data_IF_944889185755
#
_entry.id   IF_944889185755
#
_cell.length_a   1.000
_cell.length_b   1.000
_cell.length_c   1.000
_cell.angle_alpha   90.00
_cell.angle_beta   90.00
_cell.angle_gamma   90.00
#
_symmetry.space_group_name_H-M   'P 1'
#
loop_
_entity.id
_entity.type
_entity.pdbx_description
1 polymer ?
#
# COMPACT_ATOMS: atom_id res chain seq x y z
N UNK A 1 -6.09 -14.31 -5.82
CA UNK A 1 -5.68 -12.55 -4.97
C UNK A 1 -6.54 -11.38 -5.41
N UNK A 2 -7.18 -11.02 -4.92
CA UNK A 2 -7.85 -9.71 -5.27
C UNK A 2 -7.20 -8.71 -4.59
N UNK A 3 -7.88 -7.12 -5.12
CA UNK A 3 -6.94 -6.16 -4.95
C UNK A 3 -6.99 -5.72 -3.21
N UNK A 4 -8.47 -5.96 -2.81
CA UNK A 4 -8.07 -5.61 -1.83
C UNK A 4 -7.59 -6.72 -0.51
N UNK A 5 -7.69 -7.89 -1.09
CA UNK A 5 -6.64 -8.71 -0.54
C UNK A 5 -4.95 -8.08 -0.24
N UNK A 6 -4.56 -7.88 -1.50
CA UNK A 6 -3.17 -7.22 -2.23
C UNK A 6 -2.83 -5.52 -0.51
N UNK A 7 -3.91 -5.15 -0.85
CA UNK A 7 -4.10 -3.78 0.22
C UNK A 7 -3.80 -4.12 1.88
N UNK A 8 -4.72 -5.10 1.88
CA UNK A 8 -4.42 -5.50 3.46
C UNK A 8 -3.15 -6.35 3.29
N UNK A 9 -2.36 -7.26 2.19
CA UNK A 9 -1.11 -7.50 2.97
C UNK A 9 -0.05 -6.84 3.05
N UNK A 10 -0.05 -5.33 2.14
CA UNK A 10 0.74 -4.18 2.32
C UNK A 10 0.31 -3.18 3.56
N UNK A 11 -0.58 -3.54 3.97
CA UNK A 11 -0.77 -2.93 5.49
C UNK A 11 -1.57 -1.88 5.62
N UNK A 12 -2.79 -2.07 4.45
CA UNK A 12 -3.75 -1.04 4.43
C UNK A 12 -5.10 -1.18 4.90
N UNK A 13 -5.91 -0.42 5.69
CA UNK A 13 -7.46 -0.53 5.69
C UNK A 13 -8.09 -0.48 4.29
N UNK A 14 -8.96 -1.23 3.83
CA UNK A 14 -9.87 -0.41 2.98
C UNK A 14 -11.09 -0.07 3.38
N UNK A 15 -11.62 1.06 3.33
CA UNK A 15 -12.53 2.13 4.18
C UNK A 15 -13.74 2.38 3.06
N UNK A 16 -13.58 2.47 1.79
CA UNK A 16 -14.73 2.41 0.54
C UNK A 16 -13.57 1.32 -0.45
N UNK A 17 -14.61 0.70 -1.09
CA UNK A 17 -14.59 0.62 -2.86
C UNK A 17 -15.38 1.27 -3.89
N UNK A 18 -15.35 1.57 -4.77
CA UNK A 18 -15.90 2.14 -5.34
C UNK A 18 -15.74 1.26 -7.07
N UNK A 19 -16.17 0.58 -7.81
CA UNK A 19 -16.16 -0.62 -8.48
C UNK A 19 -16.18 0.31 -10.06
N UNK A 20 -17.06 1.26 -10.11
CA UNK A 20 -17.18 1.64 -11.38
C UNK A 20 -15.79 2.35 -11.91
N UNK A 21 -15.18 2.93 -10.94
CA UNK A 21 -14.11 3.53 -11.20
C UNK A 21 -12.88 2.97 -10.94
N UNK A 22 -12.99 1.71 -10.47
CA UNK A 22 -11.62 0.95 -9.73
C UNK A 22 -10.88 1.57 -8.24
N UNK A 23 -11.74 2.62 -7.66
CA UNK A 23 -10.77 3.41 -7.02
C UNK A 23 -10.91 2.52 -5.39
N UNK A 24 -10.57 2.78 -4.76
CA UNK A 24 -10.19 2.18 -3.06
C UNK A 24 -9.36 3.11 -2.45
N UNK A 25 -10.92 3.65 -1.69
CA UNK A 25 -10.29 5.01 -0.61
C UNK A 25 -9.84 3.75 0.80
N UNK A 26 -8.14 3.96 1.46
CA UNK A 26 -7.79 3.22 2.44
C UNK A 26 -6.76 4.25 3.07
N UNK A 27 -6.68 3.70 4.57
CA UNK A 27 -5.21 4.39 5.10
C UNK A 27 -4.76 3.05 6.05
N UNK A 28 -3.25 3.71 6.66
CA UNK A 28 -2.65 2.62 7.14
C UNK A 28 -2.87 1.89 8.46
N UNK A 29 -3.41 0.35 7.74
CA UNK A 29 -3.82 -0.45 9.05
C UNK A 29 -2.97 -0.02 10.45
N UNK A 30 -3.32 -0.40 11.70
CA UNK A 30 -2.55 -0.09 12.90
C UNK A 30 -1.13 -0.85 13.36
N UNK A 31 -1.55 -1.95 12.23
CA UNK A 31 -0.23 -2.40 12.49
C UNK A 31 1.15 -2.13 11.68
N UNK A 32 0.63 -1.71 10.33
CA UNK A 32 1.91 -0.87 9.75
C UNK A 32 2.26 0.90 10.37
N UNK A 33 1.25 1.34 11.18
CA UNK A 33 1.21 2.65 11.93
C UNK A 33 2.24 2.19 12.77
N UNK A 34 1.56 1.11 13.87
CA UNK A 34 3.07 0.98 14.75
C UNK A 34 4.15 0.31 14.58
N UNK A 35 4.49 0.03 13.50
CA UNK A 35 5.93 -0.41 12.75
C UNK A 35 6.58 0.95 11.69
N UNK A 36 5.64 1.69 11.15
CA UNK A 36 6.29 3.14 11.12
C UNK A 36 6.81 3.92 12.29
N UNK A 37 5.96 4.18 12.98
CA UNK A 37 6.58 4.79 14.50
C UNK A 37 7.38 4.07 15.07
N UNK A 38 7.81 2.94 14.86
CA UNK A 38 9.28 2.46 15.57
C UNK A 38 10.51 2.79 14.44
N UNK A 39 9.78 2.49 13.52
CA UNK A 39 11.04 3.14 12.49
C UNK A 39 11.11 4.36 12.54
N UNK A 40 10.15 5.51 12.64
CA UNK A 40 10.78 7.15 12.72
C UNK A 40 11.31 7.17 14.33
N UNK A 41 11.18 6.19 15.22
CA UNK A 41 11.52 6.19 16.44
C UNK A 41 13.06 5.94 16.78
N UNK A 42 13.62 4.98 15.71
CA UNK A 42 14.75 4.68 15.52
C UNK A 42 15.41 5.06 14.79
N UNK A 43 14.70 6.62 14.13
CA UNK A 43 15.60 6.87 13.05
C UNK A 43 16.13 6.40 11.69
N UNK A 44 15.40 5.02 11.38
CA UNK A 44 15.35 4.47 10.64
C UNK A 44 14.49 4.96 8.80
N UNK A 45 13.61 5.67 9.22
CA UNK A 45 12.86 6.72 8.27
C UNK A 45 12.40 7.72 9.09
N UNK A 46 12.42 8.81 8.09
CA UNK A 46 11.72 9.83 8.33
C UNK A 46 10.48 10.41 7.65
N UNK A 47 9.45 10.72 8.27
CA UNK A 47 7.87 10.78 7.73
C UNK A 47 7.48 12.03 7.67
N UNK A 48 7.07 12.85 7.30
CA UNK A 48 6.19 14.23 7.45
C UNK A 48 5.16 13.90 8.07
N UNK A 49 4.58 14.30 10.05
CA UNK A 49 3.94 13.66 10.77
C UNK A 49 2.54 13.77 9.85
N UNK A 50 1.96 14.17 9.29
CA UNK A 50 0.87 14.02 8.54
C UNK A 50 0.56 12.86 8.05
N UNK A 51 1.63 12.17 7.00
CA UNK A 51 1.19 11.17 6.52
C UNK A 51 0.89 9.39 7.13
N UNK A 52 0.55 9.59 8.58
CA UNK A 52 0.42 8.77 9.31
C UNK A 52 -0.98 8.70 9.95
N UNK A 53 -1.85 9.50 9.08
CA UNK A 53 -3.31 9.60 9.25
C UNK A 53 -3.76 10.02 8.21
N UNK A 54 -3.24 10.42 6.88
CA UNK A 54 -3.76 10.52 5.59
C UNK A 54 -4.62 9.64 5.36
N UNK A 55 -6.01 9.55 4.91
CA UNK A 55 -6.70 8.93 3.84
C UNK A 55 -6.42 8.85 2.28
N UNK A 56 -6.08 7.73 1.73
CA UNK A 56 -5.75 8.14 0.16
C UNK A 56 -7.28 7.39 -0.45
N UNK A 57 -7.40 7.84 -1.91
CA UNK A 57 -8.03 7.29 -3.00
C UNK A 57 -6.76 7.03 -4.42
N UNK A 58 -6.45 5.71 -3.74
CA UNK A 58 -5.93 4.93 -4.98
C UNK A 58 -6.73 4.14 -5.74
N UNK A 59 -6.28 4.07 -7.06
CA UNK A 59 -6.54 2.79 -7.89
C UNK A 59 -5.26 2.22 -8.81
N UNK A 60 -5.34 1.25 -9.22
CA UNK A 60 -4.52 0.18 -9.98
C UNK A 60 -4.10 1.02 -11.03
N UNK A 61 -2.79 1.22 -10.90
CA UNK A 61 -1.54 1.72 -11.99
C UNK A 61 -0.95 0.60 -12.58
N UNK A 62 0.23 0.19 -12.67
CA UNK A 62 0.81 -0.57 -13.41
C UNK A 62 0.69 -2.18 -13.03
N UNK A 63 -0.12 -3.06 -13.72
CA UNK A 63 0.21 -4.82 -13.63
C UNK A 63 0.94 -5.13 -14.42
N UNK A 64 1.68 -6.04 -13.68
CA UNK A 64 2.97 -6.64 -14.88
C UNK A 64 3.34 -7.68 -13.89
N UNK A 65 4.10 -8.51 -14.91
CA UNK A 65 4.87 -9.49 -14.49
C UNK A 65 6.46 -9.16 -14.52
N UNK A 66 7.08 -9.89 -13.56
CA UNK A 66 8.31 -9.96 -13.82
C UNK A 66 9.22 -10.91 -14.49
N UNK A 67 10.75 -11.15 -14.81
CA UNK A 67 11.14 -12.03 -15.55
C UNK A 67 10.96 -13.33 -14.73
N UNK A 68 10.57 -13.51 -13.66
CA UNK A 68 10.46 -14.90 -13.18
C UNK A 68 8.84 -15.43 -13.15
N UNK A 69 8.28 -14.81 -13.64
CA UNK A 69 6.75 -14.34 -13.75
C UNK A 69 5.76 -13.82 -12.17
N UNK A 70 6.48 -13.56 -11.47
CA UNK A 70 5.90 -13.19 -10.31
C UNK A 70 5.16 -11.79 -10.76
N UNK A 71 3.67 -11.61 -10.32
CA UNK A 71 2.74 -10.31 -10.35
C UNK A 71 3.61 -8.90 -9.56
N UNK A 72 3.35 -8.16 -10.15
CA UNK A 72 3.79 -6.62 -9.93
C UNK A 72 2.63 -5.90 -10.03
N UNK A 73 1.87 -5.29 -8.77
CA UNK A 73 0.79 -4.36 -8.66
C UNK A 73 1.09 -3.07 -7.92
N UNK A 74 0.73 -1.84 -8.74
CA UNK A 74 1.25 -0.67 -8.46
C UNK A 74 -0.10 0.04 -7.89
N UNK A 75 -0.09 0.77 -6.72
CA UNK A 75 -1.12 1.66 -6.46
C UNK A 75 -0.57 3.11 -6.27
N UNK A 76 -1.26 4.06 -7.47
CA UNK A 76 -1.28 5.64 -7.87
C UNK A 76 -2.28 5.93 -7.01
N UNK A 77 -2.23 7.07 -6.47
CA UNK A 77 -3.22 8.22 -5.96
C UNK A 77 -3.74 8.87 -6.98
N UNK A 78 -5.42 8.64 -6.74
CA UNK A 78 -5.97 9.60 -7.78
C UNK A 78 -5.81 10.69 -7.95
N UNK A 79 -5.43 11.71 -7.52
CA UNK A 79 -5.15 13.41 -7.29
C UNK A 79 -4.25 13.51 -7.62
N UNK A 80 -2.99 12.90 -6.90
CA UNK A 80 -1.61 13.59 -7.16
C UNK A 80 -0.67 12.37 -8.59
N UNK A 81 -1.32 11.67 -8.76
CA UNK A 81 -0.81 10.04 -9.59
C UNK A 81 0.27 10.08 -9.57
N UNK A 82 0.46 10.05 -8.16
CA UNK A 82 1.99 9.52 -7.24
C UNK A 82 1.61 8.11 -7.24
N UNK A 83 2.72 7.36 -7.41
CA UNK A 83 2.37 6.18 -6.41
C UNK A 83 2.76 6.04 -5.36
N UNK A 84 2.26 5.31 -4.35
CA UNK A 84 1.50 5.39 -3.65
C UNK A 84 2.30 4.10 -2.42
N UNK A 85 2.21 3.31 -2.83
CA UNK A 85 2.66 1.79 -2.72
C UNK A 85 2.71 0.75 -4.03
N UNK A 86 3.33 -0.73 -3.66
CA UNK A 86 3.10 -1.79 -4.86
C UNK A 86 3.41 -2.29 -4.19
N UNK A 87 2.66 -3.95 -4.53
CA UNK A 87 3.39 -5.22 -4.22
C UNK A 87 4.09 -6.14 -5.18
N UNK A 88 4.75 -6.85 -4.65
CA UNK A 88 5.47 -7.83 -5.46
C UNK A 88 4.93 -8.98 -5.27
N UNK A 89 4.72 -9.93 -5.54
CA UNK A 89 4.17 -11.80 -5.28
C UNK A 89 5.53 -12.22 -5.22
N UNK A 90 5.77 -12.83 -4.07
CA UNK A 90 6.90 -13.72 -3.34
C UNK A 90 8.47 -12.87 -3.62
N UNK A 91 8.37 -11.56 -3.76
CA UNK A 91 9.75 -10.96 -4.11
C UNK A 91 9.65 -10.24 -2.87
N UNK A 92 8.29 -9.54 -2.11
CA UNK A 92 8.38 -9.07 -0.58
C UNK A 92 9.15 -9.53 0.34
N UNK A 93 9.59 -8.50 0.65
CA UNK A 93 10.54 -9.42 2.63
C UNK A 93 9.12 -9.47 2.88
N UNK A 94 9.39 -10.38 4.44
CA UNK A 94 8.08 -10.50 5.41
C UNK A 94 8.15 -9.26 6.56
N UNK A 95 8.95 -8.73 6.68
CA UNK A 95 8.71 -7.08 6.92
C UNK A 95 8.46 -6.14 5.84
N UNK A 96 7.47 -6.39 4.79
CA UNK A 96 7.24 -5.69 4.45
C UNK A 96 5.50 -6.08 3.93
N UNK A 97 5.11 -7.23 4.41
CA UNK A 97 3.88 -7.84 4.47
C UNK A 97 3.59 -7.19 6.52
N UNK A 98 2.26 -7.73 5.90
CA UNK A 98 0.91 -7.30 7.23
C UNK A 98 0.13 -8.83 7.42
N UNK A 99 -0.10 -9.16 8.51
CA UNK A 99 -1.45 -10.38 8.33
C UNK A 99 -2.67 -10.12 8.81
#
# INVERSE_FOLDING_TARGET
MNIIEILWKIGYDVLKSDSEKCEYTIMYAPERKRRMWKQIKDGAITVENELLNDIYTVTVGEVSFNQCGDLYVEFTDVNTKECIDFYEHKNMKEDELYK
#
